data_IF_088853401784
#
_entry.id   IF_088853401784
#
_cell.length_a   1.000
_cell.length_b   1.000
_cell.length_c   1.000
_cell.angle_alpha   90.00
_cell.angle_beta   90.00
_cell.angle_gamma   90.00
#
_symmetry.space_group_name_H-M   'P 1'
#
loop_
_entity.id
_entity.type
_entity.pdbx_description
1 polymer ?
#
# COMPACT_ATOMS: atom_id res chain seq x y z
N UNK A 1 -8.89 -10.62 62.19
CA UNK A 1 -8.90 -11.25 60.76
C UNK A 1 -7.69 -10.84 59.86
N UNK A 2 -6.83 -12.28 59.37
CA UNK A 2 -5.62 -12.26 58.87
C UNK A 2 -4.98 -11.42 57.62
N UNK A 3 -3.99 -10.77 57.80
CA UNK A 3 -3.80 -10.11 56.34
C UNK A 3 -3.28 -11.12 55.50
N UNK A 4 -3.09 -12.25 55.44
CA UNK A 4 -2.68 -12.94 54.82
C UNK A 4 -3.91 -14.15 53.77
N UNK A 5 -4.97 -13.63 54.43
CA UNK A 5 -6.72 -14.31 54.00
C UNK A 5 -7.08 -13.11 52.56
N UNK A 6 -6.41 -11.97 52.97
CA UNK A 6 -7.41 -10.96 52.32
C UNK A 6 -5.88 -10.35 51.07
N UNK A 7 -4.97 -10.87 51.04
CA UNK A 7 -4.22 -11.09 49.79
C UNK A 7 -4.75 -12.65 49.18
N UNK A 8 -4.61 -13.46 49.82
CA UNK A 8 -4.98 -14.79 48.90
C UNK A 8 -6.33 -14.34 47.97
N UNK A 9 -7.37 -13.73 48.51
CA UNK A 9 -8.77 -13.55 47.49
C UNK A 9 -8.22 -12.59 46.76
N UNK A 10 -7.59 -11.02 46.84
CA UNK A 10 -7.04 -10.69 45.46
C UNK A 10 -6.54 -11.19 44.62
N UNK A 11 -5.54 -11.90 45.12
CA UNK A 11 -5.13 -12.91 43.67
C UNK A 11 -5.40 -14.16 43.21
N UNK A 12 -6.74 -14.51 43.80
CA UNK A 12 -7.61 -15.78 43.35
C UNK A 12 -8.61 -14.61 42.32
N UNK A 13 -9.21 -13.67 42.72
CA UNK A 13 -9.60 -12.68 41.85
C UNK A 13 -9.16 -12.34 40.31
N UNK A 14 -7.90 -12.25 40.55
CA UNK A 14 -7.17 -11.49 39.26
C UNK A 14 -6.85 -12.41 38.53
N UNK A 15 -6.85 -13.87 38.11
CA UNK A 15 -6.59 -14.63 37.39
C UNK A 15 -7.54 -15.06 36.41
N UNK A 16 -8.24 -14.11 35.79
CA UNK A 16 -9.38 -14.42 35.02
C UNK A 16 -8.57 -13.13 33.90
N UNK A 17 -7.85 -12.06 33.76
CA UNK A 17 -7.31 -11.24 32.78
C UNK A 17 -6.41 -11.53 31.67
N UNK A 18 -5.40 -12.75 32.39
CA UNK A 18 -4.30 -13.23 31.45
C UNK A 18 -4.92 -14.30 30.13
N UNK A 19 -6.03 -14.48 29.76
CA UNK A 19 -5.70 -15.20 28.57
C UNK A 19 -6.79 -14.49 27.99
N UNK A 20 -6.93 -13.04 27.54
CA UNK A 20 -7.38 -12.16 26.88
C UNK A 20 -6.29 -11.78 25.78
N UNK A 21 -5.06 -11.27 26.23
CA UNK A 21 -3.81 -10.47 25.03
C UNK A 21 -3.39 -12.04 24.25
N UNK A 22 -4.19 -13.69 24.50
CA UNK A 22 -3.26 -14.07 23.78
C UNK A 22 -4.25 -14.53 22.58
N UNK A 23 -4.66 -13.55 21.60
CA UNK A 23 -5.42 -13.11 20.33
C UNK A 23 -4.73 -12.43 19.49
N UNK A 24 -3.33 -12.19 19.34
CA UNK A 24 -2.87 -13.13 18.39
C UNK A 24 -3.56 -12.55 16.84
N UNK A 25 -4.33 -11.75 17.07
CA UNK A 25 -5.03 -11.25 15.33
C UNK A 25 -3.64 -10.51 14.59
N UNK A 26 -3.18 -10.01 15.53
CA UNK A 26 -2.07 -8.56 15.04
C UNK A 26 -1.00 -9.36 14.14
N UNK A 27 -0.25 -10.65 14.01
CA UNK A 27 0.32 -11.39 13.35
C UNK A 27 0.07 -11.86 12.56
N UNK A 28 -1.65 -11.56 12.08
CA UNK A 28 -2.44 -12.31 10.80
C UNK A 28 -2.20 -11.51 9.59
N UNK A 29 -2.05 -10.22 9.81
CA UNK A 29 -1.28 -9.34 8.46
C UNK A 29 0.20 -9.37 8.24
N UNK A 30 1.06 -10.36 9.42
CA UNK A 30 2.11 -10.64 8.63
C UNK A 30 1.76 -11.74 7.79
N UNK A 31 1.03 -12.40 7.07
CA UNK A 31 0.29 -13.36 6.62
C UNK A 31 -0.21 -12.88 4.91
N UNK A 32 -0.51 -11.41 4.82
CA UNK A 32 -0.57 -11.13 3.45
C UNK A 32 0.46 -11.09 2.41
N UNK A 33 1.37 -10.55 2.82
CA UNK A 33 2.64 -10.20 2.37
C UNK A 33 3.99 -10.97 1.99
N UNK A 34 3.98 -11.44 3.17
CA UNK A 34 5.24 -12.15 3.47
C UNK A 34 5.18 -13.75 3.06
N UNK A 35 4.03 -13.90 2.17
CA UNK A 35 3.31 -15.00 1.71
C UNK A 35 2.36 -14.49 0.16
N UNK A 36 3.62 -13.66 -0.70
CA UNK A 36 4.39 -14.04 -1.74
C UNK A 36 5.57 -15.00 -1.95
N UNK A 37 5.81 -14.94 -1.25
CA UNK A 37 7.67 -15.87 -1.40
C UNK A 37 7.12 -17.35 -1.69
N UNK A 38 7.76 -17.60 -3.19
CA UNK A 38 8.22 -19.28 -3.15
C UNK A 38 7.51 -20.46 -3.05
N UNK A 39 6.65 -20.68 -4.49
CA UNK A 39 6.06 -21.33 -5.29
C UNK A 39 5.40 -20.46 -7.04
N UNK A 40 6.32 -20.86 -7.71
CA UNK A 40 7.07 -22.76 -8.18
C UNK A 40 8.58 -22.40 -8.50
N UNK A 41 9.11 -22.90 -8.04
CA UNK A 41 10.56 -24.09 -8.52
C UNK A 41 9.60 -25.30 -9.38
N UNK A 42 8.96 -25.03 -10.55
CA UNK A 42 8.81 -26.37 -11.08
C UNK A 42 8.56 -26.09 -12.76
N UNK A 43 9.78 -25.37 -13.38
CA UNK A 43 9.98 -25.60 -14.64
C UNK A 43 11.11 -27.01 -15.12
N UNK A 44 10.88 -27.80 -15.08
CA UNK A 44 11.47 -29.30 -15.01
C UNK A 44 10.12 -30.17 -16.35
N UNK A 45 10.18 -29.84 -17.24
CA UNK A 45 9.36 -30.62 -18.34
C UNK A 45 10.77 -30.90 -19.26
N UNK A 46 11.43 -31.86 -19.13
CA UNK A 46 12.39 -32.41 -20.23
C UNK A 46 11.83 -33.99 -20.38
N UNK A 47 11.47 -34.91 -20.88
CA UNK A 47 10.62 -36.11 -21.09
C UNK A 47 11.54 -37.65 -20.77
N UNK A 48 11.54 -38.05 -19.55
CA UNK A 48 12.25 -39.42 -20.19
C UNK A 48 11.25 -40.19 -18.65
N UNK A 49 10.46 -40.88 -19.48
CA UNK A 49 9.78 -42.20 -19.07
C UNK A 49 10.60 -43.02 -18.25
N UNK A 50 10.28 -43.12 -17.07
CA UNK A 50 10.14 -44.80 -15.91
C UNK A 50 8.92 -45.12 -15.65
N UNK A 51 8.36 -46.27 -15.93
CA UNK A 51 7.10 -46.55 -15.18
C UNK A 51 7.65 -47.09 -13.53
N UNK A 52 6.68 -47.46 -12.86
CA UNK A 52 6.61 -48.68 -11.94
C UNK A 52 5.66 -47.87 -10.64
N UNK A 53 5.11 -49.40 -10.39
CA UNK A 53 3.37 -49.82 -9.75
C UNK A 53 3.22 -49.56 -8.38
N UNK A 54 1.87 -49.61 -8.03
CA UNK A 54 1.53 -50.50 -6.86
C UNK A 54 1.01 -49.63 -5.93
N UNK A 55 -0.07 -49.80 -5.23
CA UNK A 55 -0.88 -49.08 -4.00
C UNK A 55 -0.46 -50.06 -2.66
N UNK A 56 -0.27 -49.10 -1.57
CA UNK A 56 -0.59 -49.36 -0.27
C UNK A 56 -0.97 -49.12 0.35
N UNK A 57 -2.29 -49.29 1.55
CA UNK A 57 -3.12 -48.90 2.38
C UNK A 57 -2.27 -48.90 3.56
N UNK A 58 -2.37 -47.36 4.38
CA UNK A 58 -2.13 -47.46 5.43
C UNK A 58 -2.90 -46.73 5.97
N UNK A 59 -4.00 -47.08 6.88
CA UNK A 59 -5.08 -46.32 8.06
C UNK A 59 -4.33 -46.04 9.12
N UNK A 60 -5.16 -44.55 9.98
CA UNK A 60 -4.62 -44.31 11.13
C UNK A 60 -5.41 -43.09 11.44
N UNK A 61 -6.32 -43.72 11.90
CA UNK A 61 -7.71 -42.98 12.95
C UNK A 61 -6.76 -42.64 14.24
N UNK A 62 -6.92 -41.03 14.28
CA UNK A 62 -7.22 -40.45 15.53
C UNK A 62 -8.18 -40.00 15.17
N UNK A 63 -9.14 -40.52 16.73
CA UNK A 63 -10.71 -39.80 17.15
C UNK A 63 -10.15 -38.45 18.36
N UNK A 64 -10.23 -37.63 17.76
CA UNK A 64 -10.03 -36.10 18.17
C UNK A 64 -11.74 -35.93 18.96
N UNK A 65 -11.91 -35.77 20.24
CA UNK A 65 -13.44 -35.75 20.45
C UNK A 65 -13.36 -33.69 21.14
N UNK A 66 -14.59 -33.33 20.26
CA UNK A 66 -14.23 -31.87 20.16
C UNK A 66 -15.26 -31.66 21.24
N UNK A 67 -14.75 -31.52 22.48
CA UNK A 67 -15.23 -30.38 23.89
C UNK A 67 -15.93 -28.98 23.17
N UNK A 68 -17.25 -29.07 23.28
CA UNK A 68 -17.62 -27.49 22.67
C UNK A 68 -17.64 -26.60 24.05
N UNK A 69 -17.00 -25.09 23.13
CA UNK A 69 -16.80 -23.70 23.98
C UNK A 69 -18.05 -23.53 24.18
N UNK A 70 -18.21 -22.08 25.01
CA UNK A 70 -19.31 -21.78 25.17
C UNK A 70 -19.36 -20.18 24.59
N UNK A 71 -20.44 -20.30 23.89
CA UNK A 71 -20.39 -18.82 23.21
C UNK A 71 -20.92 -17.68 24.36
N UNK A 72 -19.29 -17.31 23.83
CA UNK A 72 -19.28 -15.75 24.50
C UNK A 72 -20.24 -14.81 23.32
N UNK A 73 -21.18 -14.04 23.93
CA UNK A 73 -22.27 -13.58 23.13
C UNK A 73 -21.11 -11.91 22.14
N UNK A 74 -20.70 -12.26 20.99
CA UNK A 74 -20.35 -11.36 20.19
C UNK A 74 -21.18 -10.14 20.42
N UNK A 75 -21.85 -9.11 20.62
CA UNK A 75 -21.98 -8.37 19.94
C UNK A 75 -21.92 -7.80 18.31
N UNK A 76 -22.33 -8.19 17.28
CA UNK A 76 -21.86 -7.69 15.67
C UNK A 76 -22.64 -6.95 15.52
N UNK A 77 -21.91 -5.47 15.81
CA UNK A 77 -22.81 -4.52 15.77
C UNK A 77 -22.18 -4.65 13.78
N UNK A 78 -23.95 -4.82 13.30
CA UNK A 78 -24.43 -4.74 12.18
C UNK A 78 -23.70 -2.97 11.51
N UNK A 79 -22.31 -3.34 11.31
CA UNK A 79 -22.20 -2.37 10.22
C UNK A 79 -22.47 -2.39 9.27
N UNK A 80 -23.87 -2.16 8.40
CA UNK A 80 -23.77 -2.07 7.15
C UNK A 80 -22.85 -1.18 6.62
N UNK A 81 -22.49 -1.97 5.07
CA UNK A 81 -21.54 -0.91 4.50
C UNK A 81 -22.12 0.07 3.93
N UNK A 82 -22.04 1.02 4.57
CA UNK A 82 -22.95 2.40 4.66
C UNK A 82 -21.73 3.10 3.76
N UNK A 83 -21.23 3.24 2.40
CA UNK A 83 -20.31 4.03 1.94
C UNK A 83 -21.17 5.57 1.65
N UNK A 84 -22.53 5.47 2.21
CA UNK A 84 -22.98 6.85 2.20
C UNK A 84 -22.31 8.09 2.73
N UNK A 85 -21.25 7.48 3.83
CA UNK A 85 -20.89 8.65 4.50
C UNK A 85 -19.49 8.51 4.64
N UNK A 86 -18.65 8.24 3.20
CA UNK A 86 -17.46 8.57 2.84
C UNK A 86 -17.46 9.80 2.89
N UNK A 87 -16.42 10.64 3.29
CA UNK A 87 -16.23 12.18 3.71
C UNK A 87 -14.57 12.24 2.97
N UNK A 88 -14.72 13.59 2.46
CA UNK A 88 -13.10 13.65 1.51
C UNK A 88 -12.55 14.18 2.97
N UNK A 89 -11.43 14.27 2.78
CA UNK A 89 -10.51 14.32 3.80
C UNK A 89 -9.41 15.13 3.56
N UNK A 90 -8.91 15.37 2.44
CA UNK A 90 -8.11 16.52 1.80
C UNK A 90 -7.83 16.26 0.59
N UNK A 91 -7.35 17.29 -0.01
CA UNK A 91 -6.67 17.05 -1.26
C UNK A 91 -5.15 18.19 -1.46
N UNK A 92 -4.08 17.48 -1.50
CA UNK A 92 -2.83 18.38 -1.65
C UNK A 92 -1.91 17.88 -3.03
N UNK A 93 -1.09 18.64 -3.56
CA UNK A 93 0.05 18.57 -4.80
C UNK A 93 1.61 18.20 -3.93
N UNK A 94 1.63 17.10 -3.89
CA UNK A 94 2.80 16.48 -3.56
C UNK A 94 3.73 16.16 -4.78
N UNK A 95 4.91 16.61 -4.57
CA UNK A 95 6.82 16.60 -5.95
C UNK A 95 6.04 15.05 -6.44
N UNK A 96 5.95 14.11 -5.96
CA UNK A 96 5.01 12.63 -6.82
C UNK A 96 3.78 12.91 -7.01
N UNK A 97 2.89 13.71 -7.25
CA UNK A 97 1.41 13.89 -7.69
C UNK A 97 0.63 14.71 -6.63
N UNK A 98 -0.81 14.57 -7.43
CA UNK A 98 -2.10 14.60 -6.91
C UNK A 98 -2.91 13.69 -5.51
N UNK A 99 -2.69 14.08 -5.08
CA UNK A 99 -3.04 13.50 -3.60
C UNK A 99 -4.42 13.56 -2.92
N UNK A 100 -5.31 12.47 -2.71
CA UNK A 100 -6.64 12.72 -2.66
C UNK A 100 -7.13 12.10 -1.51
N UNK A 101 -7.03 12.35 0.17
CA UNK A 101 -7.43 11.70 1.22
C UNK A 101 -9.09 11.51 1.50
N UNK A 102 -9.63 10.05 1.80
CA UNK A 102 -10.85 9.97 2.31
C UNK A 102 -11.03 9.33 3.71
N UNK A 103 -11.98 9.63 3.98
CA UNK A 103 -12.16 8.90 5.66
C UNK A 103 -13.55 8.43 5.55
N UNK A 104 -14.74 7.49 6.39
CA UNK A 104 -15.55 7.04 6.62
C UNK A 104 -16.05 7.49 8.40
N UNK A 105 -15.07 8.42 9.03
CA UNK A 105 -15.04 8.61 10.25
C UNK A 105 -16.71 9.25 10.94
N UNK A 106 -17.57 8.57 11.58
CA UNK A 106 -18.63 9.38 11.61
C UNK A 106 -18.23 10.16 12.87
N UNK A 107 -17.97 11.25 13.24
CA UNK A 107 -17.45 11.61 14.67
C UNK A 107 -16.97 13.17 14.49
N UNK A 108 -16.28 13.89 13.82
CA UNK A 108 -15.96 15.18 13.63
C UNK A 108 -16.66 16.29 13.58
N UNK A 109 -17.33 16.58 14.67
CA UNK A 109 -18.45 17.77 15.05
C UNK A 109 -18.05 18.65 15.02
N UNK A 110 -16.48 18.80 14.96
CA UNK A 110 -15.43 20.23 15.74
C UNK A 110 -15.51 21.38 14.76
N UNK A 111 -15.60 21.22 13.37
CA UNK A 111 -14.72 22.44 12.87
C UNK A 111 -16.08 23.50 11.55
N UNK A 112 -16.29 24.32 11.31
CA UNK A 112 -16.44 25.01 10.28
C UNK A 112 -16.42 24.26 9.53
N UNK A 113 -16.94 23.12 8.89
CA UNK A 113 -16.72 22.27 7.61
C UNK A 113 -17.55 23.45 6.29
N UNK A 114 -16.58 24.53 5.85
CA UNK A 114 -17.24 25.20 4.86
C UNK A 114 -18.32 24.60 3.64
N UNK A 115 -19.34 24.51 3.89
CA UNK A 115 -20.69 23.85 3.58
C UNK A 115 -20.78 24.19 2.15
N UNK A 116 -19.75 24.85 1.30
CA UNK A 116 -19.67 25.38 -0.01
C UNK A 116 -19.06 23.86 -0.83
N UNK A 117 -18.06 22.96 -0.13
CA UNK A 117 -17.44 21.25 -1.15
C UNK A 117 -18.65 20.60 -0.65
N UNK A 118 -20.21 20.55 -1.22
CA UNK A 118 -20.79 19.76 -1.03
C UNK A 118 -19.70 18.56 -2.35
N UNK A 119 -19.13 17.61 -2.22
CA UNK A 119 -18.44 16.49 -3.37
C UNK A 119 -19.39 15.88 -3.96
N UNK A 120 -20.09 15.86 -4.96
CA UNK A 120 -21.26 15.54 -5.31
C UNK A 120 -20.64 14.32 -5.71
N UNK A 121 -21.26 13.25 -4.45
CA UNK A 121 -20.94 11.74 -4.66
C UNK A 121 -21.42 10.91 -5.99
N UNK A 122 -21.29 11.69 -7.08
CA UNK A 122 -21.57 10.82 -8.17
C UNK A 122 -20.50 9.01 -7.59
N UNK A 123 -21.18 8.00 -8.48
CA UNK A 123 -20.54 7.39 -7.82
C UNK A 123 -18.92 6.93 -8.04
N UNK A 124 -18.47 7.35 -6.78
CA UNK A 124 -16.62 7.41 -6.55
C UNK A 124 -16.27 5.80 -6.99
N UNK A 125 -17.00 4.61 -7.27
CA UNK A 125 -16.68 3.26 -7.48
C UNK A 125 -17.77 2.87 -8.22
N UNK A 126 -16.76 1.86 -9.13
CA UNK A 126 -17.38 1.74 -10.15
C UNK A 126 -18.60 0.40 -9.69
N UNK A 127 -19.39 -0.56 -10.61
CA UNK A 127 -20.15 -1.90 -10.45
C UNK A 127 -19.45 -2.88 -9.66
N UNK A 128 -18.32 -2.63 -11.28
CA UNK A 128 -17.60 -3.92 -11.01
C UNK A 128 -16.24 -3.92 -9.93
N UNK A 129 -16.18 -2.78 -9.23
CA UNK A 129 -15.11 -3.01 -8.50
C UNK A 129 -16.19 -2.94 -7.22
N UNK A 130 -17.78 -2.68 -6.62
CA UNK A 130 -17.99 -2.94 -6.41
C UNK A 130 -18.50 -4.44 -5.86
N UNK A 131 -18.77 -5.40 -6.96
CA UNK A 131 -18.90 -6.55 -7.33
C UNK A 131 -17.90 -7.51 -6.71
N UNK A 132 -16.80 -6.76 -7.13
CA UNK A 132 -15.95 -7.56 -6.63
C UNK A 132 -15.29 -7.77 -5.16
N UNK A 133 -15.92 -6.84 -4.89
CA UNK A 133 -15.25 -6.44 -3.40
C UNK A 133 -16.66 -7.62 -2.30
N UNK A 134 -17.69 -7.22 -2.88
CA UNK A 134 -18.56 -8.70 -2.14
C UNK A 134 -18.12 -9.66 -2.62
N UNK A 135 -17.95 -10.44 -3.22
CA UNK A 135 -17.24 -11.58 -4.09
C UNK A 135 -15.84 -12.54 -3.18
N UNK A 136 -15.08 -11.48 -3.24
CA UNK A 136 -13.83 -11.68 -3.49
C UNK A 136 -13.43 -11.21 -1.57
N UNK A 137 -14.16 -10.46 -1.27
CA UNK A 137 -13.51 -9.90 0.27
C UNK A 137 -14.66 -10.16 1.69
N UNK A 138 -14.02 -11.24 2.49
CA UNK A 138 -15.25 -11.83 3.17
C UNK A 138 -15.10 -11.16 4.55
N UNK A 139 -14.45 -10.21 4.70
CA UNK A 139 -14.15 -8.94 6.09
C UNK A 139 -14.64 -7.80 5.48
N UNK A 140 -15.56 -7.29 6.53
CA UNK A 140 -16.61 -6.16 6.07
C UNK A 140 -15.34 -4.68 6.32
N UNK A 141 -14.29 -5.01 7.02
CA UNK A 141 -13.49 -4.00 7.04
C UNK A 141 -12.25 -4.00 5.98
N UNK A 142 -12.06 -4.95 5.81
CA UNK A 142 -11.03 -5.54 4.48
C UNK A 142 -11.86 -4.52 3.23
N UNK A 143 -13.33 -4.85 2.87
CA UNK A 143 -13.86 -4.47 2.30
C UNK A 143 -14.43 -3.20 1.95
N UNK A 144 -14.18 -2.69 3.06
CA UNK A 144 -13.95 -1.04 3.31
C UNK A 144 -13.04 -0.46 3.24
N UNK A 145 -11.86 -0.94 3.44
CA UNK A 145 -10.77 -0.41 3.07
C UNK A 145 -10.47 -0.72 1.69
N UNK A 146 -10.60 -1.65 0.61
CA UNK A 146 -10.58 -1.43 -0.57
C UNK A 146 -11.77 -0.81 -1.09
N UNK A 147 -12.90 -0.29 -0.99
CA UNK A 147 -13.87 0.57 -1.15
C UNK A 147 -13.10 2.09 -1.16
N UNK A 148 -12.73 2.23 -0.05
CA UNK A 148 -12.15 3.75 0.22
C UNK A 148 -10.72 4.12 -0.84
N UNK A 149 -9.83 2.97 -0.24
CA UNK A 149 -8.72 2.73 -1.52
C UNK A 149 -8.91 3.63 -2.69
N UNK A 150 -10.09 2.49 -3.80
CA UNK A 150 -10.56 2.79 -4.77
C UNK A 150 -11.21 4.15 -5.28
N UNK A 151 -12.03 4.55 -4.31
CA UNK A 151 -12.66 5.81 -4.28
C UNK A 151 -11.44 7.02 -4.14
N UNK A 152 -10.73 7.06 -3.41
CA UNK A 152 -9.42 7.92 -2.78
C UNK A 152 -8.74 7.96 -4.29
N UNK A 153 -8.56 6.72 -4.49
CA UNK A 153 -7.40 6.76 -5.93
C UNK A 153 -8.36 7.19 -6.89
N UNK A 154 -9.61 6.83 -7.66
CA UNK A 154 -10.35 7.97 -8.56
C UNK A 154 -11.00 9.52 -8.22
N UNK A 155 -10.93 9.87 -6.93
CA UNK A 155 -10.70 10.98 -6.42
C UNK A 155 -9.34 11.60 -7.04
N UNK A 156 -8.73 11.15 -6.87
CA UNK A 156 -6.85 11.68 -6.98
C UNK A 156 -7.23 11.91 -8.66
N UNK A 157 -7.26 10.75 -9.22
CA UNK A 157 -7.09 11.38 -10.32
C UNK A 157 -8.44 12.10 -11.36
N UNK A 158 -9.66 12.30 -10.90
CA UNK A 158 -10.44 13.39 -11.36
C UNK A 158 -9.64 14.67 -11.36
N UNK A 159 -9.67 14.58 -9.61
CA UNK A 159 -8.54 16.42 -9.19
C UNK A 159 -7.34 16.39 -9.81
N UNK A 160 -6.59 15.71 -10.68
CA UNK A 160 -5.47 16.04 -11.41
C UNK A 160 -5.74 15.81 -13.27
N UNK A 161 -6.81 15.41 -13.57
CA UNK A 161 -7.26 15.20 -15.44
C UNK A 161 -7.94 16.78 -15.17
N UNK A 162 -8.83 16.97 -14.43
CA UNK A 162 -9.51 18.56 -14.33
C UNK A 162 -8.36 19.58 -14.22
N UNK A 163 -7.47 19.38 -13.68
CA UNK A 163 -6.42 20.76 -13.61
C UNK A 163 -5.91 20.83 -15.00
N UNK A 164 -5.39 19.83 -15.76
CA UNK A 164 -4.83 19.95 -16.87
C UNK A 164 -5.70 20.47 -18.09
N UNK A 165 -7.14 20.82 -17.73
CA UNK A 165 -8.10 21.54 -18.45
C UNK A 165 -7.84 21.31 -19.60
N UNK A 166 -7.51 19.84 -20.52
CA UNK A 166 -7.67 19.35 -22.06
C UNK A 166 -8.08 18.35 -22.33
N UNK A 167 -8.30 18.61 -23.85
CA UNK A 167 -9.63 17.67 -24.21
C UNK A 167 -8.99 16.25 -24.10
N UNK A 168 -7.72 15.54 -24.02
CA UNK A 168 -6.92 14.56 -23.82
C UNK A 168 -7.46 13.80 -22.86
N UNK A 169 -7.50 15.09 -21.80
CA UNK A 169 -7.31 14.28 -19.84
C UNK A 169 -8.71 14.20 -19.53
N UNK A 170 -9.65 14.80 -20.26
CA UNK A 170 -11.44 15.19 -20.46
C UNK A 170 -11.88 13.29 -21.35
N UNK A 171 -11.40 12.68 -22.19
CA UNK A 171 -11.72 11.74 -22.81
C UNK A 171 -10.81 10.55 -22.08
N UNK A 172 -9.50 10.62 -21.38
CA UNK A 172 -8.81 9.96 -20.55
C UNK A 172 -10.14 9.83 -19.44
N UNK A 173 -10.13 10.55 -18.42
CA UNK A 173 -11.09 10.90 -17.42
C UNK A 173 -12.43 9.93 -17.91
N UNK A 174 -13.16 10.00 -19.22
CA UNK A 174 -14.31 9.14 -19.50
C UNK A 174 -13.98 7.68 -19.56
N UNK A 175 -13.04 7.41 -19.89
CA UNK A 175 -12.46 6.36 -19.99
C UNK A 175 -12.41 5.18 -18.68
N UNK A 176 -12.01 6.30 -17.47
CA UNK A 176 -11.52 6.13 -15.94
C UNK A 176 -12.84 5.27 -15.88
N UNK A 177 -13.56 6.60 -15.85
CA UNK A 177 -15.15 6.56 -15.04
C UNK A 177 -15.64 5.69 -15.48
N UNK A 178 -15.71 4.91 -16.91
CA UNK A 178 -16.52 3.68 -17.25
C UNK A 178 -16.14 2.60 -17.27
N UNK A 179 -14.54 2.49 -16.80
CA UNK A 179 -13.89 0.90 -16.37
C UNK A 179 -13.38 1.25 -14.97
N UNK A 180 -13.40 -0.52 -14.73
CA UNK A 180 -12.86 -0.45 -13.03
C UNK A 180 -11.51 -0.50 -13.15
N UNK A 181 -10.87 -0.55 -12.01
CA UNK A 181 -9.60 0.11 -11.84
C UNK A 181 -9.12 -1.25 -11.07
N UNK A 182 -8.99 -2.56 -11.70
CA UNK A 182 -8.80 -3.66 -11.61
C UNK A 182 -7.92 -3.90 -10.46
N UNK A 183 -7.24 -4.76 -9.88
CA UNK A 183 -5.75 -5.21 -9.39
C UNK A 183 -5.16 -6.39 -10.08
N UNK A 184 -3.99 -5.98 -9.97
CA UNK A 184 -3.14 -7.40 -10.68
C UNK A 184 -2.84 -8.58 -9.47
N UNK A 185 -2.29 -9.43 -9.88
CA UNK A 185 -1.53 -10.55 -9.11
C UNK A 185 -0.78 -10.37 -7.94
N UNK A 186 -0.24 -8.92 -7.69
CA UNK A 186 0.02 -8.48 -6.17
C UNK A 186 -0.27 -7.21 -5.90
N UNK A 187 -1.72 -7.58 -6.31
CA UNK A 187 -2.85 -6.22 -5.75
C UNK A 187 -2.81 -4.78 -6.11
N UNK A 188 -1.77 -4.08 -6.95
CA UNK A 188 -1.30 -3.07 -7.34
C UNK A 188 -2.77 -2.82 -8.31
N UNK A 189 -2.94 -1.76 -8.02
CA UNK A 189 -4.01 -1.07 -9.24
C UNK A 189 -3.40 -1.25 -10.67
N UNK A 190 -4.61 -1.81 -11.56
CA UNK A 190 -4.48 -1.53 -13.25
C UNK A 190 -4.82 0.17 -13.33
N UNK A 191 -4.06 0.59 -13.98
CA UNK A 191 -4.26 1.55 -14.90
C UNK A 191 -4.44 2.00 -15.95
N UNK A 192 -4.60 3.21 -16.83
CA UNK A 192 -4.24 3.70 -17.92
C UNK A 192 -2.80 3.69 -18.35
N UNK A 193 -2.03 3.37 -19.13
CA UNK A 193 -0.34 3.59 -19.31
C UNK A 193 0.42 4.81 -18.95
N UNK A 194 -0.55 6.09 -19.74
CA UNK A 194 -0.18 7.31 -19.42
C UNK A 194 -0.33 7.91 -17.76
N UNK A 195 -0.65 6.93 -16.99
CA UNK A 195 -1.15 7.23 -15.48
C UNK A 195 0.24 6.08 -14.40
N UNK A 196 0.41 6.93 -13.62
CA UNK A 196 0.57 5.92 -12.07
C UNK A 196 -0.33 6.59 -10.44
N UNK A 197 -0.17 5.72 -10.27
CA UNK A 197 -1.26 5.78 -9.04
C UNK A 197 -0.63 4.62 -8.04
N UNK A 198 -1.34 5.13 -6.97
CA UNK A 198 -0.84 4.19 -5.62
C UNK A 198 -1.89 4.57 -4.62
N UNK A 199 -1.67 3.63 -3.40
CA UNK A 199 -3.36 3.46 -2.43
C UNK A 199 -2.61 3.21 -1.30
N UNK A 200 -3.29 3.67 -0.22
CA UNK A 200 -2.88 3.11 1.04
C UNK A 200 -4.10 3.22 1.81
N UNK A 201 -4.00 2.68 2.79
CA UNK A 201 -5.31 2.83 3.98
C UNK A 201 -5.00 2.53 5.01
N UNK A 202 -5.58 2.66 6.29
CA UNK A 202 -5.71 2.49 7.54
C UNK A 202 -6.53 3.00 8.28
N UNK A 203 -7.43 1.82 8.53
CA UNK A 203 -8.70 1.72 9.14
C UNK A 203 -9.43 2.27 8.80
N UNK A 204 -10.43 3.54 9.11
CA UNK A 204 -10.90 4.41 8.36
C UNK A 204 -10.66 5.13 7.62
N UNK A 205 -9.71 5.68 7.27
CA UNK A 205 -8.47 6.58 6.59
C UNK A 205 -8.43 6.07 5.07
N UNK A 206 -8.35 6.32 3.84
CA UNK A 206 -7.78 6.26 2.53
C UNK A 206 -7.22 6.72 2.07
N UNK A 207 -6.21 7.01 1.03
CA UNK A 207 -5.47 8.04 0.25
C UNK A 207 -4.88 7.58 -0.85
N UNK A 208 -5.33 8.15 -1.94
CA UNK A 208 -5.11 8.03 -3.55
C UNK A 208 -4.13 8.72 -3.66
N UNK A 209 -3.02 8.28 -4.55
CA UNK A 209 -1.79 9.28 -5.38
C UNK A 209 -2.26 9.11 -6.67
N UNK A 210 -2.07 10.14 -7.76
CA UNK A 210 -1.60 9.96 -8.86
C UNK A 210 -1.13 10.97 -10.16
N UNK A 211 -0.12 10.35 -10.98
CA UNK A 211 0.38 11.39 -11.73
C UNK A 211 0.61 10.89 -13.06
N UNK A 212 0.16 11.47 -13.81
CA UNK A 212 0.42 11.79 -15.59
C UNK A 212 2.25 11.01 -15.77
N UNK A 213 2.39 10.11 -16.02
CA UNK A 213 3.56 9.88 -16.47
C UNK A 213 4.65 10.57 -17.59
N UNK A 214 4.03 11.41 -18.39
CA UNK A 214 4.78 12.60 -19.40
C UNK A 214 3.07 13.66 -19.53
N UNK A 215 4.37 14.96 -19.65
CA UNK A 215 3.17 16.04 -20.04
C UNK A 215 2.24 15.93 -21.39
N UNK A 216 1.11 16.28 -20.95
CA UNK A 216 0.35 15.78 -22.05
C UNK A 216 0.46 16.56 -23.42
N UNK A 217 1.11 18.29 -22.86
CA UNK A 217 1.12 18.72 -23.98
C UNK A 217 2.61 17.90 -25.07
N UNK A 218 3.34 16.97 -24.79
CA UNK A 218 4.17 16.53 -25.60
C UNK A 218 3.55 15.34 -26.04
N UNK A 219 2.19 15.07 -26.24
CA UNK A 219 1.62 14.11 -26.95
C UNK A 219 1.02 15.08 -27.93
N UNK A 220 2.00 15.56 -28.81
CA UNK A 220 1.53 16.18 -30.15
C UNK A 220 1.28 15.29 -31.36
N UNK A 221 -0.10 14.78 -31.33
CA UNK A 221 -0.73 14.87 -32.12
C UNK A 221 -1.01 13.92 -33.15
N UNK A 222 0.54 12.97 -33.45
CA UNK A 222 0.74 12.22 -34.73
C UNK A 222 0.22 10.57 -34.73
N UNK A 223 0.32 10.54 -33.37
CA UNK A 223 -0.40 8.84 -33.48
C UNK A 223 -1.84 8.80 -32.60
N UNK A 224 -3.06 8.72 -33.27
CA UNK A 224 -4.30 8.66 -33.27
C UNK A 224 -4.48 7.32 -32.22
N UNK A 225 -3.39 6.59 -31.68
CA UNK A 225 -3.09 5.57 -30.84
C UNK A 225 -2.83 5.84 -29.16
N UNK A 226 -2.39 7.01 -29.00
CA UNK A 226 -2.48 7.72 -27.98
C UNK A 226 -3.71 7.63 -26.99
N UNK A 227 -4.95 7.94 -28.27
CA UNK A 227 -6.24 7.80 -27.38
C UNK A 227 -6.97 6.28 -27.08
N UNK A 228 -6.43 5.52 -27.74
CA UNK A 228 -6.32 4.08 -27.13
C UNK A 228 -5.87 3.63 -25.81
N UNK A 229 -6.68 4.44 -24.28
CA UNK A 229 -5.88 4.15 -23.28
C UNK A 229 -5.51 2.17 -23.06
N UNK A 230 -4.59 1.83 -23.16
CA UNK A 230 -4.31 0.77 -22.97
C UNK A 230 -3.95 0.65 -21.36
N UNK A 231 -4.78 -0.25 -20.85
CA UNK A 231 -4.86 -0.39 -19.30
C UNK A 231 -3.75 -1.70 -19.23
N UNK A 232 -2.83 -1.34 -18.21
CA UNK A 232 -1.61 -2.24 -18.43
C UNK A 232 -1.52 -2.59 -17.01
N UNK A 233 -1.64 -3.79 -17.06
CA UNK A 233 -0.69 -4.93 -15.65
C UNK A 233 0.63 -4.00 -15.19
N UNK A 234 1.18 -3.92 -14.60
CA UNK A 234 2.53 -2.97 -14.08
C UNK A 234 3.17 -4.19 -13.61
N UNK A 235 3.64 -5.23 -14.72
CA UNK A 235 4.78 -6.15 -14.66
C UNK A 235 5.20 -6.72 -16.11
N UNK A 236 5.25 -5.99 -17.06
CA UNK A 236 5.60 -5.95 -18.48
C UNK A 236 6.83 -5.66 -17.99
N UNK A 237 8.13 -7.00 -18.02
CA UNK A 237 9.25 -6.67 -18.07
C UNK A 237 9.30 -5.86 -19.30
N UNK A 238 10.02 -4.78 -19.21
CA UNK A 238 9.95 -3.94 -20.80
C UNK A 238 10.54 -4.66 -21.71
N UNK A 239 10.19 -4.73 -23.07
CA UNK A 239 10.52 -5.47 -23.89
C UNK A 239 12.26 -5.43 -24.01
N UNK A 240 13.07 -6.42 -24.22
CA UNK A 240 14.16 -6.47 -24.48
C UNK A 240 14.91 -5.34 -25.03
N UNK A 241 13.85 -5.24 -25.93
CA UNK A 241 14.30 -3.66 -27.05
C UNK A 241 15.27 -2.69 -25.88
N UNK A 242 15.99 -2.78 -25.85
CA UNK A 242 16.79 -1.54 -25.91
C UNK A 242 16.45 -0.06 -26.47
N UNK A 243 15.56 -0.23 -27.47
CA UNK A 243 15.34 1.07 -28.37
C UNK A 243 14.02 1.86 -27.52
N UNK A 244 12.95 1.55 -27.01
CA UNK A 244 12.03 1.85 -26.09
C UNK A 244 12.20 2.43 -24.85
N UNK A 245 14.01 1.71 -24.04
CA UNK A 245 14.54 2.47 -23.22
C UNK A 245 15.06 4.15 -23.84
N UNK A 246 15.58 3.92 -24.73
CA UNK A 246 16.30 5.26 -25.09
C UNK A 246 15.12 6.43 -25.41
N UNK A 247 14.16 6.12 -25.51
CA UNK A 247 13.08 7.06 -25.68
C UNK A 247 12.97 7.81 -24.05
N UNK A 248 13.58 6.84 -23.24
CA UNK A 248 12.98 7.75 -21.78
C UNK A 248 14.20 7.94 -21.01
N UNK A 249 15.47 7.68 -21.66
CA UNK A 249 16.63 8.36 -21.32
C UNK A 249 17.09 9.83 -21.16
N UNK A 250 16.65 10.42 -21.52
CA UNK A 250 16.67 12.20 -21.67
C UNK A 250 15.24 12.92 -20.96
N UNK A 251 14.55 12.42 -20.11
CA UNK A 251 13.64 13.59 -19.95
C UNK A 251 13.42 12.75 -18.01
N UNK A 252 13.27 13.72 -17.20
CA UNK A 252 13.09 13.46 -15.61
C UNK A 252 11.24 13.02 -15.10
N UNK A 253 11.79 11.57 -15.83
CA UNK A 253 10.09 10.45 -15.71
C UNK A 253 10.36 9.72 -15.01
N UNK A 254 9.07 9.83 -14.04
CA UNK A 254 8.43 9.27 -13.59
C UNK A 254 7.92 7.73 -13.87
N UNK A 255 8.59 6.74 -13.83
CA UNK A 255 7.92 5.21 -13.79
C UNK A 255 7.06 4.87 -12.77
N UNK A 256 7.18 4.93 -11.65
CA UNK A 256 6.53 4.52 -10.57
C UNK A 256 6.21 5.56 -9.33
N UNK A 257 5.22 5.73 -8.77
CA UNK A 257 4.92 6.06 -7.17
C UNK A 257 4.62 5.60 -6.33
N UNK A 258 3.85 5.53 -4.63
CA UNK A 258 4.43 5.23 -3.86
C UNK A 258 3.28 6.43 -3.09
N UNK A 259 2.57 5.91 -2.58
CA UNK A 259 2.23 6.51 -1.52
C UNK A 259 1.70 5.70 0.32
N UNK A 260 1.82 5.98 1.42
CA UNK A 260 1.45 5.61 2.42
C UNK A 260 1.17 6.50 3.58
N UNK A 261 0.07 5.97 4.47
CA UNK A 261 -0.85 6.78 5.83
C UNK A 261 -0.57 5.98 6.98
N UNK A 262 0.29 6.33 8.22
CA UNK A 262 0.25 5.56 9.47
C UNK A 262 0.70 6.27 10.33
N UNK A 263 -0.09 5.76 11.23
CA UNK A 263 -0.42 6.60 12.67
C UNK A 263 0.56 7.07 13.21
N UNK A 264 0.41 8.39 14.01
CA UNK A 264 1.84 9.13 14.50
C UNK A 264 2.23 7.78 15.80
N UNK A 265 1.28 7.75 16.66
CA UNK A 265 1.45 7.18 18.28
C UNK A 265 1.23 5.97 18.03
N UNK A 266 1.60 5.12 16.81
CA UNK A 266 1.47 3.66 16.77
C UNK A 266 2.67 2.75 18.09
N UNK A 267 2.16 2.23 19.10
CA UNK A 267 2.68 1.51 19.78
C UNK A 267 3.98 0.40 19.71
N UNK A 268 3.09 -0.11 18.17
CA UNK A 268 4.00 -0.07 17.76
C UNK A 268 5.80 -0.38 17.28
N UNK A 269 5.57 0.58 17.29
CA UNK A 269 6.93 1.33 16.54
C UNK A 269 8.36 0.85 17.80
N UNK A 270 8.48 0.82 19.04
CA UNK A 270 9.21 -0.22 19.21
C UNK A 270 9.36 -1.15 18.88
N UNK A 271 8.74 -2.54 18.58
CA UNK A 271 8.52 -4.03 18.12
C UNK A 271 9.51 -4.05 16.40
N UNK A 272 8.90 -3.43 16.13
CA UNK A 272 9.05 -2.97 14.41
C UNK A 272 10.37 -2.57 14.29
N UNK A 273 10.78 -1.56 15.27
CA UNK A 273 12.36 -0.83 14.97
C UNK A 273 13.33 -1.76 14.28
N UNK A 274 13.52 -2.89 14.47
CA UNK A 274 14.95 -3.75 14.28
C UNK A 274 15.17 -4.20 12.99
N UNK A 275 13.26 -4.51 13.04
CA UNK A 275 13.09 -5.38 11.47
C UNK A 275 12.98 -4.42 10.25
N UNK A 276 12.24 -3.06 10.64
CA UNK A 276 12.02 -1.86 9.35
C UNK A 276 13.66 -1.42 9.30
N UNK A 277 14.81 -0.88 10.45
CA UNK A 277 15.64 0.02 10.28
C UNK A 277 17.15 -0.46 10.07
N UNK A 278 18.44 -0.17 8.81
CA UNK A 278 19.17 -0.61 9.00
C UNK A 278 19.59 -0.06 10.58
N UNK A 279 21.22 -0.62 10.46
CA UNK A 279 22.19 -0.42 11.71
C UNK A 279 22.02 1.62 11.87
N UNK A 280 22.03 2.00 10.58
CA UNK A 280 22.66 3.04 10.51
C UNK A 280 21.38 3.89 10.78
N UNK A 281 20.71 3.79 10.53
CA UNK A 281 19.14 4.39 10.60
C UNK A 281 18.57 4.37 12.45
N UNK A 282 19.01 3.12 13.31
CA UNK A 282 19.07 3.26 14.21
C UNK A 282 19.55 4.00 14.93
N UNK A 283 21.37 4.15 14.96
CA UNK A 283 21.82 5.09 15.42
C UNK A 283 21.71 6.81 15.08
N UNK A 284 20.84 6.75 13.96
CA UNK A 284 20.69 8.26 13.46
C UNK A 284 19.34 8.71 14.14
N UNK A 285 18.62 8.10 14.52
CA UNK A 285 17.27 8.66 14.94
C UNK A 285 17.03 9.59 16.23
N UNK A 286 16.01 10.28 16.07
CA UNK A 286 15.91 11.60 16.97
C UNK A 286 16.31 12.61 16.13
N UNK A 287 16.94 12.60 15.20
CA UNK A 287 17.24 14.19 14.50
C UNK A 287 16.12 15.03 13.98
N UNK A 288 15.02 14.68 13.87
CA UNK A 288 13.64 15.30 14.02
C UNK A 288 13.21 15.75 15.33
N UNK A 289 13.67 15.51 16.40
CA UNK A 289 13.40 16.27 17.75
C UNK A 289 12.90 17.89 17.74
N UNK A 290 13.82 18.44 17.17
CA UNK A 290 13.51 19.63 17.06
C UNK A 290 12.35 20.29 16.39
N UNK A 291 11.88 19.36 15.35
CA UNK A 291 10.19 19.44 15.19
C UNK A 291 8.90 18.91 15.19
N UNK A 292 9.43 18.40 16.59
CA UNK A 292 8.25 17.76 17.56
C UNK A 292 8.37 16.34 17.07
N UNK A 293 9.16 15.80 16.30
CA UNK A 293 8.80 14.08 16.32
C UNK A 293 10.23 13.77 17.23
N UNK A 294 9.41 12.65 17.40
CA UNK A 294 10.12 11.96 18.92
C UNK A 294 10.58 11.16 18.35
N UNK A 295 11.94 10.21 18.72
CA UNK A 295 12.78 8.75 18.22
C UNK A 295 11.95 8.08 17.73
N UNK A 296 10.51 6.97 18.37
CA UNK A 296 9.71 6.28 18.36
C UNK A 296 8.47 6.93 16.72
N UNK A 297 8.10 7.71 16.78
CA UNK A 297 7.50 8.73 16.02
C UNK A 297 8.11 8.42 14.46
N UNK A 298 9.34 8.88 14.54
CA UNK A 298 10.11 9.04 13.88
C UNK A 298 10.54 7.22 12.97
N UNK A 299 10.51 6.50 13.62
CA UNK A 299 10.72 4.72 13.25
C UNK A 299 9.17 4.45 12.33
N UNK A 300 8.48 5.21 13.02
CA UNK A 300 6.96 4.99 12.24
C UNK A 300 7.01 5.92 10.41
N UNK A 301 7.66 6.96 10.89
CA UNK A 301 7.77 8.04 9.27
C UNK A 301 8.61 7.53 8.50
N UNK A 302 9.76 6.39 9.12
CA UNK A 302 10.47 5.57 8.29
C UNK A 302 10.22 4.68 7.83
N UNK A 303 9.94 3.83 8.57
CA UNK A 303 8.40 2.64 8.24
C UNK A 303 7.84 3.20 6.65
N UNK A 304 6.53 4.05 7.28
CA UNK A 304 6.19 4.59 6.02
C UNK A 304 6.83 5.19 4.67
N UNK A 305 7.46 5.85 4.61
CA UNK A 305 8.05 6.64 3.94
C UNK A 305 9.00 4.75 2.87
N UNK A 306 9.57 3.60 3.84
CA UNK A 306 9.75 2.35 3.00
C UNK A 306 8.90 1.89 2.10
N UNK A 307 7.54 2.03 3.05
CA UNK A 307 6.28 1.37 2.47
C UNK A 307 6.21 2.40 0.78
N UNK A 308 5.76 3.53 0.77
CA UNK A 308 5.91 4.55 0.09
C UNK A 308 7.10 3.96 -1.51
N UNK A 309 8.46 3.76 -1.01
CA UNK A 309 9.28 3.22 -2.01
C UNK A 309 9.28 1.98 -2.72
N UNK A 310 8.50 0.93 -1.80
CA UNK A 310 8.40 -0.65 -1.88
C UNK A 310 7.32 -0.25 -2.95
N UNK A 311 5.98 0.92 -2.82
CA UNK A 311 4.58 0.70 -3.53
C UNK A 311 5.49 1.79 -5.26
N UNK A 312 6.41 2.24 -5.09
CA UNK A 312 6.57 2.46 -6.40
C UNK A 312 7.70 2.15 -7.25
N UNK A 313 8.55 1.05 -6.09
CA UNK A 313 9.29 0.47 -6.84
C UNK A 313 9.07 -0.94 -7.81
N UNK A 314 8.31 -1.51 -6.88
CA UNK A 314 7.37 -2.60 -7.05
C UNK A 314 6.59 -3.30 -8.61
N UNK A 315 6.21 -2.42 -8.97
CA UNK A 315 5.69 -1.77 -10.42
C UNK A 315 6.57 -1.83 -11.52
N UNK A 316 7.46 -1.85 -11.02
CA UNK A 316 9.04 -1.49 -12.02
C UNK A 316 9.74 -3.08 -12.01
N UNK A 317 10.30 -3.46 -10.78
CA UNK A 317 10.66 -4.27 -10.59
C UNK A 317 10.17 -5.42 -10.50
N UNK A 318 9.16 -5.39 -10.35
CA UNK A 318 8.56 -7.30 -10.34
C UNK A 318 9.15 -8.09 -9.22
N UNK A 319 9.87 -7.30 -8.00
CA UNK A 319 10.54 -8.24 -7.51
C UNK A 319 10.75 -7.57 -6.24
N UNK A 320 10.58 -8.15 -5.32
CA UNK A 320 10.79 -7.84 -3.29
C UNK A 320 11.85 -7.11 -3.34
N UNK A 321 11.47 -5.33 -2.58
CA UNK A 321 12.41 -4.81 -2.16
C UNK A 321 12.55 -4.86 -0.24
N UNK A 322 13.55 -5.23 -0.06
CA UNK A 322 13.57 -5.44 1.70
C UNK A 322 13.24 -3.78 1.86
N UNK A 323 12.63 -4.01 3.23
CA UNK A 323 12.64 -2.57 4.17
C UNK A 323 14.03 -2.42 4.03
N UNK A 324 15.10 -2.97 4.55
CA UNK A 324 16.73 -2.78 5.12
C UNK A 324 17.51 -2.48 3.70
N UNK A 325 16.94 -2.89 2.63
CA UNK A 325 17.19 -2.60 1.28
C UNK A 325 17.59 -1.05 1.06
N UNK A 326 16.37 -0.27 1.66
CA UNK A 326 16.86 1.16 1.57
C UNK A 326 16.88 2.04 2.85
N UNK A 327 17.66 2.60 2.98
CA UNK A 327 17.76 3.87 4.03
C UNK A 327 17.01 4.99 3.30
N UNK A 328 16.69 5.49 4.22
CA UNK A 328 15.65 7.10 4.47
C UNK A 328 16.22 7.99 5.57
N UNK A 329 16.78 8.75 4.90
CA UNK A 329 16.75 10.23 6.11
C UNK A 329 16.21 10.98 5.85
N UNK A 330 14.42 11.25 6.79
CA UNK A 330 13.62 12.07 6.65
C UNK A 330 14.44 13.66 6.98
N UNK A 331 14.25 14.58 6.27
CA UNK A 331 14.68 16.24 6.45
C UNK A 331 13.32 17.06 7.35
N UNK A 332 13.84 17.92 7.78
CA UNK A 332 13.17 18.90 8.62
C UNK A 332 11.95 19.51 7.65
N UNK A 333 12.20 19.78 6.42
CA UNK A 333 11.46 20.30 5.72
C UNK A 333 10.57 19.65 4.94
N UNK A 334 10.24 18.41 5.57
CA UNK A 334 9.26 17.37 4.75
C UNK A 334 9.99 16.65 3.60
N UNK A 335 10.68 16.57 3.47
CA UNK A 335 11.77 15.91 2.05
C UNK A 335 12.65 14.54 2.45
N UNK A 336 13.10 13.39 2.07
CA UNK A 336 14.09 12.61 2.36
C UNK A 336 14.67 12.01 1.70
N UNK A 337 16.01 11.89 1.99
CA UNK A 337 17.50 11.47 1.38
C UNK A 337 16.80 9.80 1.12
N UNK A 338 17.01 8.99 -0.13
CA UNK A 338 16.99 7.79 -0.02
C UNK A 338 18.17 6.99 -0.49
N UNK A 339 18.78 6.06 0.24
CA UNK A 339 19.99 5.51 -0.96
C UNK A 339 19.02 3.67 -0.54
N UNK A 340 19.65 3.03 -1.74
CA UNK A 340 18.97 1.74 -2.05
C UNK A 340 20.18 1.12 -2.31
N UNK A 341 19.98 0.14 -1.27
CA UNK A 341 21.49 -1.25 -0.74
C UNK A 341 21.05 -2.06 -1.30
N UNK A 342 20.72 -2.69 -2.01
CA UNK A 342 20.58 -4.33 -3.18
C UNK A 342 21.09 -5.08 -2.27
N UNK A 343 20.85 -5.55 -1.39
CA UNK A 343 22.02 -6.49 -0.61
C UNK A 343 22.41 -7.94 -1.20
N UNK A 344 21.23 -8.35 -2.10
CA UNK A 344 21.58 -9.42 -2.78
C UNK A 344 21.87 -9.05 -4.14
N UNK A 345 23.04 -9.50 -4.55
CA UNK A 345 23.57 -10.17 -5.93
C UNK A 345 22.61 -10.88 -6.79
N UNK A 346 21.57 -10.10 -7.08
CA UNK A 346 20.33 -10.72 -7.90
C UNK A 346 20.75 -11.44 -8.85
N UNK A 347 20.20 -12.67 -9.25
CA UNK A 347 21.02 -13.41 -10.67
C UNK A 347 20.83 -12.55 -11.79
N UNK A 348 22.04 -13.14 -12.46
CA UNK A 348 22.36 -12.37 -13.60
C UNK A 348 20.79 -11.97 -14.31
N UNK A 349 20.27 -13.07 -14.44
CA UNK A 349 18.61 -13.10 -14.57
C UNK A 349 17.58 -11.98 -14.18
N UNK A 350 17.69 -11.50 -13.07
CA UNK A 350 17.19 -10.13 -13.35
C UNK A 350 17.31 -9.03 -13.67
N UNK A 351 16.72 -8.65 -14.19
CA UNK A 351 17.39 -7.27 -15.35
C UNK A 351 18.18 -6.58 -14.50
N UNK A 352 19.04 -6.24 -15.71
CA UNK A 352 20.03 -5.22 -15.58
C UNK A 352 19.62 -3.94 -14.81
N UNK A 353 18.79 -4.20 -15.50
CA UNK A 353 17.49 -2.34 -15.24
C UNK A 353 17.22 -1.89 -13.85
N UNK A 354 17.15 -2.73 -12.57
CA UNK A 354 17.30 -2.36 -11.13
C UNK A 354 18.37 -1.45 -10.45
N UNK A 355 19.82 -1.84 -11.55
CA UNK A 355 20.71 -1.19 -11.06
C UNK A 355 20.77 0.71 -11.51
N UNK A 356 20.05 0.92 -12.64
CA UNK A 356 19.49 2.35 -12.77
C UNK A 356 18.29 2.35 -12.81
N UNK A 357 17.98 2.25 -11.64
CA UNK A 357 16.44 2.57 -10.75
C UNK A 357 16.99 3.76 -9.84
N UNK A 358 16.51 4.61 -9.62
CA UNK A 358 16.67 5.33 -8.13
C UNK A 358 14.98 6.14 -7.73
N UNK A 359 15.69 6.92 -6.37
CA UNK A 359 13.92 7.45 -6.26
C UNK A 359 14.66 8.84 -6.19
N UNK A 360 13.82 9.56 -6.98
CA UNK A 360 13.62 10.41 -7.63
C UNK A 360 13.42 11.68 -6.70
N UNK A 361 12.42 11.30 -5.60
CA UNK A 361 11.94 12.13 -4.42
C UNK A 361 10.80 10.94 -3.87
N UNK A 362 10.93 11.68 -2.37
CA UNK A 362 10.14 11.23 -1.12
C UNK A 362 10.06 12.66 -0.66
N UNK A 363 8.58 12.57 0.29
CA UNK A 363 8.05 13.47 0.90
C UNK A 363 7.35 12.87 2.03
N UNK A 364 7.34 13.56 2.80
CA UNK A 364 6.75 13.65 4.51
C UNK A 364 6.04 14.91 4.35
N UNK A 365 4.87 14.62 4.91
CA UNK A 365 4.14 15.59 6.51
C UNK A 365 3.00 15.14 7.52
N UNK A 366 2.63 15.43 8.30
CA UNK A 366 1.67 15.41 9.64
C UNK A 366 0.16 15.20 8.93
N UNK A 367 -0.61 14.89 9.01
CA UNK A 367 -1.93 15.07 8.88
C UNK A 367 -2.69 14.29 9.65
N UNK A 368 -3.65 15.22 10.37
CA UNK A 368 -4.36 14.65 11.29
C UNK A 368 -4.05 13.56 12.43
N UNK A 369 -2.75 13.16 12.87
CA UNK A 369 -2.43 12.24 13.60
C UNK A 369 -1.81 10.95 12.97
N UNK A 370 -1.68 11.03 11.31
CA UNK A 370 -1.09 10.49 10.63
C UNK A 370 0.33 11.02 9.82
N UNK A 371 1.28 10.06 9.59
CA UNK A 371 2.07 10.07 8.41
C UNK A 371 1.75 10.06 6.94
N UNK A 372 1.57 11.01 6.18
CA UNK A 372 1.13 10.81 4.82
C UNK A 372 2.85 10.75 4.52
N UNK A 373 3.21 9.83 3.73
CA UNK A 373 4.48 9.78 2.46
C UNK A 373 4.25 9.50 1.25
N UNK A 374 5.20 10.14 0.51
CA UNK A 374 5.37 9.36 -0.78
C UNK A 374 6.38 9.22 -1.27
N UNK A 375 6.81 8.64 -2.33
CA UNK A 375 8.16 8.35 -3.17
C UNK A 375 7.91 8.53 -4.93
N UNK A 376 8.83 8.94 -5.71
CA UNK A 376 8.89 8.74 -6.78
C UNK A 376 10.10 8.17 -7.51
N UNK A 377 10.06 7.02 -8.71
CA UNK A 377 11.36 6.38 -8.95
C UNK A 377 11.04 6.38 -10.63
N UNK A 378 12.29 6.38 -11.64
CA UNK A 378 12.74 6.79 -12.26
C UNK A 378 13.82 6.46 -12.78
N UNK A 379 14.55 6.27 -13.82
CA UNK A 379 15.47 5.98 -14.62
C UNK A 379 16.73 7.00 -13.54
N UNK A 380 17.99 6.80 -13.75
CA UNK A 380 18.88 7.89 -13.00
C UNK A 380 20.28 7.16 -12.68
N UNK A 381 21.26 7.98 -12.77
CA UNK A 381 22.81 7.28 -12.37
C UNK A 381 22.32 7.23 -10.75
N UNK A 382 23.21 6.42 -10.09
CA UNK A 382 23.31 6.41 -8.47
C UNK A 382 24.20 7.44 -8.68
N UNK A 383 24.12 8.68 -7.75
CA UNK A 383 24.79 9.81 -7.89
C UNK A 383 26.20 9.27 -6.38
#
# INVERSE_FOLDING_TARGET
MNLSSVILSLLAANRGCFAMIAQLNVAIMSRIVYLQFRTRSDLRNSPHKISFAGPGNFSLRRTIALKAAPEARRQSSTVGNDLSNVNHWFTVSLPEGTCVGLNTAVGYNGANIDKSSTFHTSPLLHDEEHEWGQENIKSDASRTSFYLGRMALRSSLHEMLHSESNDGANKIWDQIKDNPIRKDNFGRPILPHVIVGSISHKSEYAVGLSRLRFDTSSCSIIDNDCMNVQWREECRIFPDDKSEFARYSGVDQVLGIGVDIERINDKRSEKIQRKVLTNKEQQELGQLEAIGISKLEEVMLRFSLKESIYKAMHPILCDYVGLQEAEVDPLADGNAIVRLNFLHERPESVSPRAHSMVVRSASWRKVNGFFLTSASVGPGQVT
#
